data_IF_727527065630
#
_entry.id   IF_727527065630
#
_cell.length_a   1.000
_cell.length_b   1.000
_cell.length_c   1.000
_cell.angle_alpha   90.00
_cell.angle_beta   90.00
_cell.angle_gamma   90.00
#
_symmetry.space_group_name_H-M   'P 1'
#
loop_
_entity.id
_entity.type
_entity.pdbx_description
1 polymer ?
#
# COMPACT_ATOMS: atom_id res chain seq x y z
N UNK A 1 -15.12 -6.39 0.67
CA UNK A 1 -14.11 -6.12 1.16
C UNK A 1 -13.51 -4.75 1.13
N UNK A 2 -13.16 -4.59 2.29
CA UNK A 2 -12.85 -3.16 2.74
C UNK A 2 -11.54 -2.75 2.41
N UNK A 3 -11.02 -1.92 1.98
CA UNK A 3 -9.73 -1.19 2.00
C UNK A 3 -9.57 -0.97 2.76
N UNK A 4 -8.13 -1.24 3.08
CA UNK A 4 -7.56 -0.50 4.69
C UNK A 4 -6.05 0.35 3.90
N UNK A 5 -5.99 1.44 4.71
CA UNK A 5 -5.20 2.49 4.06
C UNK A 5 -4.29 2.54 4.94
N UNK A 6 -2.66 2.62 3.99
CA UNK A 6 -1.26 2.60 4.69
C UNK A 6 -0.98 4.28 5.25
N UNK A 7 -0.94 4.16 6.31
CA UNK A 7 -0.68 5.43 7.53
C UNK A 7 0.10 6.20 6.43
N UNK A 8 0.78 6.37 5.77
CA UNK A 8 1.77 7.22 5.03
C UNK A 8 1.56 7.30 3.93
N UNK A 9 1.53 8.97 3.44
CA UNK A 9 1.47 9.49 2.25
C UNK A 9 3.10 9.96 1.66
N UNK A 10 3.21 10.08 0.24
CA UNK A 10 4.23 9.79 -0.55
C UNK A 10 3.86 11.19 -1.82
N UNK A 11 4.91 12.01 -1.77
CA UNK A 11 4.97 12.77 -2.62
C UNK A 11 5.31 11.90 -4.29
N UNK A 12 6.00 11.12 -5.27
CA UNK A 12 5.62 10.64 -5.95
C UNK A 12 5.34 9.31 -5.64
N UNK A 13 4.46 8.66 -6.94
CA UNK A 13 4.15 7.77 -7.46
C UNK A 13 5.05 6.28 -7.23
N UNK A 14 6.71 6.90 -7.24
CA UNK A 14 7.06 5.46 -7.57
C UNK A 14 7.88 5.27 -5.75
N UNK A 15 7.92 6.20 -4.91
CA UNK A 15 7.94 6.15 -3.68
C UNK A 15 6.95 5.09 -3.18
N UNK A 16 5.29 5.31 -3.35
CA UNK A 16 4.46 4.26 -3.19
C UNK A 16 4.57 3.36 -3.84
N UNK A 17 4.91 3.05 -4.66
CA UNK A 17 5.08 1.97 -5.25
C UNK A 17 6.47 1.13 -5.02
N UNK A 18 7.30 1.56 -4.47
CA UNK A 18 7.83 0.90 -3.31
C UNK A 18 7.51 0.05 -2.16
N UNK A 19 6.88 0.84 -1.59
CA UNK A 19 6.09 0.41 -0.67
C UNK A 19 4.71 -0.82 -1.04
N UNK A 20 4.37 -0.42 -2.03
CA UNK A 20 3.22 -0.93 -2.84
C UNK A 20 4.15 -2.58 -2.99
N UNK A 21 4.76 -2.74 -3.32
CA UNK A 21 5.59 -4.49 -4.15
C UNK A 21 6.35 -4.47 -2.30
N UNK A 22 6.78 -3.95 -1.95
CA UNK A 22 6.99 -4.47 -0.39
C UNK A 22 6.27 -5.23 0.73
N UNK A 23 4.83 -4.98 0.22
CA UNK A 23 3.38 -4.91 0.38
C UNK A 23 3.21 -6.30 0.45
N UNK A 24 3.43 -6.64 -0.78
CA UNK A 24 3.49 -7.71 -2.13
C UNK A 24 4.05 -8.68 -1.33
N UNK A 25 5.31 -8.78 -1.18
CA UNK A 25 6.46 -9.35 -1.52
C UNK A 25 6.85 -9.96 -0.02
N UNK A 26 7.10 -8.91 1.00
CA UNK A 26 7.13 -9.14 2.49
C UNK A 26 6.54 -9.33 3.51
N UNK A 27 5.52 -8.92 2.80
CA UNK A 27 4.45 -9.29 4.33
C UNK A 27 3.88 -10.51 5.46
N UNK A 28 4.28 -11.47 4.77
CA UNK A 28 4.24 -12.65 5.58
C UNK A 28 5.44 -12.73 6.19
N UNK A 29 6.49 -12.36 6.25
CA UNK A 29 7.65 -11.80 7.41
C UNK A 29 7.40 -11.57 8.76
N UNK A 30 5.86 -10.69 8.68
CA UNK A 30 5.79 -10.08 10.21
C UNK A 30 4.61 -10.90 10.58
N UNK A 31 4.08 -11.77 10.36
CA UNK A 31 3.02 -13.05 11.10
C UNK A 31 1.52 -12.20 10.71
N UNK A 32 1.51 -10.74 9.91
CA UNK A 32 0.05 -10.65 9.32
C UNK A 32 -0.56 -11.11 8.23
N UNK A 33 -2.01 -11.55 8.01
CA UNK A 33 -2.38 -11.89 7.27
C UNK A 33 -1.59 -11.63 5.44
N UNK A 34 -1.69 -11.83 4.95
CA UNK A 34 -0.95 -11.89 3.53
C UNK A 34 -2.00 -11.10 2.42
N UNK A 35 -1.89 -9.83 2.42
CA UNK A 35 -2.41 -9.06 1.36
C UNK A 35 -2.80 -9.44 0.51
N UNK A 36 -4.41 -9.19 0.06
CA UNK A 36 -4.68 -10.30 -1.25
C UNK A 36 -4.71 -9.68 -2.34
N UNK A 37 -4.70 -8.63 -1.99
CA UNK A 37 -4.67 -7.31 -3.60
C UNK A 37 -4.10 -6.02 -2.63
N UNK A 38 -2.74 -5.00 -3.63
CA UNK A 38 -2.24 -3.76 -3.00
C UNK A 38 -2.18 -2.89 -4.48
N UNK A 39 -2.42 -1.72 -4.24
CA UNK A 39 -2.28 -1.05 -5.19
C UNK A 39 -2.38 0.64 -4.43
N UNK A 40 -1.66 1.05 -5.14
CA UNK A 40 -1.00 2.69 -4.96
C UNK A 40 -2.27 3.36 -5.64
N UNK A 41 -3.05 4.62 -4.83
CA UNK A 41 -3.89 5.66 -5.32
C UNK A 41 -3.47 7.18 -4.94
N UNK A 42 -3.77 8.21 -5.78
CA UNK A 42 -3.61 9.28 -5.62
C UNK A 42 -4.84 10.01 -4.78
N UNK A 43 -4.43 10.36 -3.47
CA UNK A 43 -4.89 11.53 -2.51
C UNK A 43 -5.67 12.82 -3.78
N UNK A 44 -6.32 12.83 -3.00
CA UNK A 44 -7.47 14.69 -3.70
C UNK A 44 -6.83 15.71 -3.92
N UNK A 45 -5.69 15.74 -2.55
CA UNK A 45 -4.79 16.88 -2.42
C UNK A 45 -3.03 16.23 -3.56
N UNK A 46 -3.23 15.21 -4.12
CA UNK A 46 -2.37 15.09 -5.71
C UNK A 46 -0.57 14.31 -4.74
N UNK A 47 -1.15 13.57 -3.54
CA UNK A 47 0.17 12.94 -2.90
C UNK A 47 -0.12 11.47 -3.58
N UNK A 48 0.60 10.52 -3.04
CA UNK A 48 0.17 9.04 -3.12
C UNK A 48 0.02 8.32 -2.38
N UNK A 49 -0.75 7.30 -1.74
CA UNK A 49 -0.94 6.35 -0.88
C UNK A 49 -0.99 4.76 -1.24
N UNK A 50 -0.80 4.11 -0.14
CA UNK A 50 -1.27 2.85 -0.54
C UNK A 50 -2.11 2.08 0.26
N UNK A 51 -2.82 1.02 -0.51
CA UNK A 51 -4.25 0.80 0.12
C UNK A 51 -3.92 -1.22 -0.21
N UNK A 52 -4.56 -1.64 0.65
CA UNK A 52 -4.46 -3.00 0.52
C UNK A 52 -6.06 -3.87 1.07
N UNK A 53 -6.64 -5.12 0.06
CA UNK A 53 -6.99 -6.09 1.37
C UNK A 53 -6.58 -7.35 2.00
N UNK A 54 -7.38 -7.64 2.84
CA UNK A 54 -6.59 -9.35 3.49
C UNK A 54 -7.75 -10.12 2.94
#
# INVERSE_FOLDING_TARGET
MNWIYWVKLYDSKFQAGCLAKRMEEDWWIYGYECPTEVQVFRSRKGRFGVRYTV
#
